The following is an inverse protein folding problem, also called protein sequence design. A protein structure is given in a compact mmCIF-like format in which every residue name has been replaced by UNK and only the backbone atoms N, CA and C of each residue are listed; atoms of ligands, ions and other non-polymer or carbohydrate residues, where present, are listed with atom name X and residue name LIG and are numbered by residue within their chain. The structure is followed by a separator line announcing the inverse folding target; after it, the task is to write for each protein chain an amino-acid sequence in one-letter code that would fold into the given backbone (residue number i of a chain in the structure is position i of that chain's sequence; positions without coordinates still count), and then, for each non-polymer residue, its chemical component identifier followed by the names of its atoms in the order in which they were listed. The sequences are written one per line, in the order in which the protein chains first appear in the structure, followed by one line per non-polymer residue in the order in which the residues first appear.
data_IF_867411475499
#
_entry.id   IF_867411475499
#
_cell.length_a   1.000
_cell.length_b   1.000
_cell.length_c   1.000
_cell.angle_alpha   90.00
_cell.angle_beta   90.00
_cell.angle_gamma   90.00
#
_symmetry.space_group_name_H-M   'P 1'
#
loop_
_entity.id
_entity.type
_entity.pdbx_description
1 polymer ?
#
# COMPACT_ATOMS: atom_id res chain seq x y z
N UNK A 1 7.82 -2.34 4.42
CA UNK A 1 8.66 -3.26 5.74
C UNK A 1 6.83 -3.73 6.72
N UNK A 2 6.89 -5.03 6.99
CA UNK A 2 5.45 -5.36 7.61
C UNK A 2 5.70 -5.24 8.70
N UNK A 3 5.47 -4.66 10.23
CA UNK A 3 5.70 -4.65 11.35
C UNK A 3 4.39 -5.51 11.41
N UNK A 4 5.12 -6.53 12.68
CA UNK A 4 4.18 -7.90 13.13
C UNK A 4 3.53 -7.10 14.49
N UNK A 5 2.36 -7.58 14.11
CA UNK A 5 1.18 -7.25 15.61
C UNK A 5 1.89 -7.11 17.20
N UNK A 6 2.82 -8.29 16.76
CA UNK A 6 3.59 -8.46 18.80
C UNK A 6 4.44 -7.50 19.18
N UNK A 7 4.81 -6.72 17.70
CA UNK A 7 5.90 -5.48 18.65
C UNK A 7 5.37 -4.43 19.08
N UNK A 8 4.22 -4.22 18.69
CA UNK A 8 3.64 -2.59 19.16
C UNK A 8 2.27 -2.44 19.98
N UNK A 9 2.21 -2.14 20.72
CA UNK A 9 1.37 -1.79 21.61
C UNK A 9 -0.36 -1.95 21.16
N UNK A 10 -1.12 -2.11 21.81
CA UNK A 10 -2.59 -2.27 21.02
C UNK A 10 -3.19 -0.85 20.47
N UNK A 11 -2.50 -0.07 21.78
CA UNK A 11 -3.13 1.47 21.39
C UNK A 11 -2.83 1.85 20.39
N UNK A 12 -1.74 2.05 20.32
CA UNK A 12 -0.68 2.27 18.90
C UNK A 12 -1.24 1.99 17.36
N UNK A 13 -1.14 0.78 17.77
CA UNK A 13 -1.57 -0.49 16.20
C UNK A 13 -2.93 0.06 15.72
N UNK A 14 -3.99 0.68 17.08
CA UNK A 14 -5.63 1.12 16.83
C UNK A 14 -5.43 2.67 15.94
N UNK A 15 -4.56 3.67 17.05
CA UNK A 15 -4.47 4.86 16.67
C UNK A 15 -3.96 5.33 15.01
N UNK A 16 -3.24 3.98 14.58
CA UNK A 16 -2.44 3.87 13.27
C UNK A 16 -3.17 3.43 12.31
N UNK A 17 -4.41 2.49 12.38
CA UNK A 17 -5.06 2.29 11.87
C UNK A 17 -6.47 3.34 11.28
N UNK A 18 -6.64 3.75 12.76
CA UNK A 18 -7.91 4.98 12.94
C UNK A 18 -7.10 5.91 11.68
N UNK A 19 -5.73 6.65 11.40
CA UNK A 19 -5.49 7.88 11.23
C UNK A 19 -5.20 7.53 9.50
N UNK A 20 -4.94 5.88 9.53
CA UNK A 20 -4.84 5.50 8.05
C UNK A 20 -5.81 5.15 7.46
N UNK A 21 -7.31 4.87 8.43
CA UNK A 21 -8.66 4.73 7.70
C UNK A 21 -9.23 6.20 7.33
N UNK A 22 -8.69 7.15 8.23
CA UNK A 22 -9.30 8.40 8.04
C UNK A 22 -8.48 9.09 6.40
N UNK A 23 -7.17 8.81 6.06
CA UNK A 23 -6.08 9.63 5.09
C UNK A 23 -6.77 8.83 3.66
N UNK A 24 -7.14 7.58 4.21
CA UNK A 24 -7.45 6.44 2.92
C UNK A 24 -9.35 6.93 2.46
N UNK A 25 -10.15 7.36 3.61
CA UNK A 25 -11.07 7.87 3.47
C UNK A 25 -10.80 9.87 2.48
N UNK A 26 -10.01 10.13 3.02
CA UNK A 26 -9.70 11.60 2.50
C UNK A 26 -9.20 11.72 0.98
N UNK A 27 -8.40 10.81 0.64
CA UNK A 27 -7.48 10.31 -0.42
C UNK A 27 -8.68 9.52 -1.56
N UNK A 28 -9.69 9.08 -0.75
CA UNK A 28 -11.14 8.29 -1.71
C UNK A 28 -11.52 9.78 -2.41
N UNK A 29 -12.22 10.52 -1.51
CA UNK A 29 -12.92 11.83 -1.90
C UNK A 29 -12.12 12.66 -3.48
N UNK A 30 -11.04 12.43 -2.96
CA UNK A 30 -10.31 13.42 -3.80
C UNK A 30 -9.67 12.38 -4.87
N UNK A 31 -9.67 11.60 -4.97
CA UNK A 31 -9.05 10.71 -6.41
C UNK A 31 -9.48 11.53 -7.73
N UNK A 32 -8.86 11.28 -8.31
CA UNK A 32 -9.69 11.82 -10.41
C UNK A 32 -9.87 10.40 -10.59
N UNK A 33 -11.28 9.64 -9.93
CA UNK A 33 -11.88 8.94 -10.49
C UNK A 33 -12.61 8.62 -11.91
N UNK A 34 -13.02 9.78 -12.24
CA UNK A 34 -13.53 10.58 -13.71
C UNK A 34 -12.19 10.30 -14.37
N UNK A 35 -11.07 10.66 -14.42
CA UNK A 35 -9.96 10.32 -15.46
C UNK A 35 -9.55 9.39 -15.62
N UNK A 36 -9.85 8.24 -14.22
CA UNK A 36 -9.16 6.74 -14.16
C UNK A 36 -10.93 6.36 -14.82
N UNK A 37 -11.53 6.06 -14.88
CA UNK A 37 -13.02 5.86 -15.65
C UNK A 37 -12.87 5.67 -17.32
N UNK A 38 -12.55 7.20 -17.35
CA UNK A 38 -12.68 7.41 -18.82
C UNK A 38 -11.44 7.07 -19.80
N UNK A 39 -10.17 6.72 -18.87
CA UNK A 39 -8.59 6.71 -19.89
C UNK A 39 -8.67 5.27 -19.55
N UNK A 40 -8.74 3.96 -20.51
CA UNK A 40 -8.51 2.84 -20.36
C UNK A 40 -6.93 2.50 -20.20
N UNK A 41 -6.24 3.17 -20.88
CA UNK A 41 -4.28 3.42 -20.48
C UNK A 41 -3.95 3.55 -19.42
N UNK A 42 -4.90 4.46 -19.17
CA UNK A 42 -4.08 4.90 -17.30
C UNK A 42 -4.78 3.77 -16.42
N UNK A 43 -5.96 3.32 -16.48
CA UNK A 43 -6.20 1.73 -15.82
C UNK A 43 -5.50 0.38 -16.02
N UNK A 44 -4.84 0.76 -17.18
CA UNK A 44 -4.12 -0.59 -17.55
C UNK A 44 -2.61 -0.37 -17.16
N UNK A 45 -2.21 0.48 -16.88
CA UNK A 45 -0.96 1.19 -16.24
C UNK A 45 -1.28 1.23 -15.11
N UNK A 46 -2.13 1.63 -14.43
CA UNK A 46 -2.65 1.83 -12.98
C UNK A 46 -2.50 0.69 -12.54
N UNK A 47 -3.38 -0.71 -12.61
CA UNK A 47 -3.26 -1.91 -12.71
C UNK A 47 -1.77 -2.82 -12.60
N UNK A 48 -0.97 -2.80 -13.76
CA UNK A 48 0.18 -3.17 -14.24
C UNK A 48 1.13 -2.87 -13.01
N UNK A 49 1.55 -1.40 -12.79
CA UNK A 49 2.00 -0.93 -11.70
C UNK A 49 1.39 -1.34 -10.21
N UNK A 50 0.37 -1.68 -9.93
CA UNK A 50 -0.19 -2.50 -8.88
C UNK A 50 0.28 -3.77 -8.62
N UNK A 51 0.19 -4.11 -9.80
CA UNK A 51 0.51 -5.75 -9.33
C UNK A 51 2.00 -5.74 -9.57
N UNK A 52 3.05 -5.18 -9.97
CA UNK A 52 4.60 -5.10 -10.23
C UNK A 52 4.77 -4.80 -8.64
N UNK A 53 4.53 -3.54 -8.36
CA UNK A 53 4.40 -2.74 -6.73
C UNK A 53 4.10 -4.11 -5.78
N UNK A 54 2.73 -4.88 -5.49
CA UNK A 54 2.67 -5.90 -4.61
C UNK A 54 3.29 -6.84 -4.82
N UNK A 55 4.30 -7.49 -6.41
CA UNK A 55 4.90 -8.33 -6.35
C UNK A 55 6.49 -7.97 -5.85
N UNK A 56 7.11 -6.80 -5.98
CA UNK A 56 7.95 -6.39 -5.28
C UNK A 56 7.64 -6.17 -3.69
N UNK A 57 7.01 -5.83 -3.02
CA UNK A 57 6.36 -6.11 -1.57
C UNK A 57 6.18 -7.88 -0.94
N UNK A 58 6.33 -8.67 -1.67
CA UNK A 58 5.94 -10.32 -1.43
C UNK A 58 7.42 -10.42 -1.99
N UNK A 59 8.19 -10.44 -2.82
CA UNK A 59 9.75 -10.59 -2.94
C UNK A 59 10.54 -9.88 -2.13
N UNK A 60 11.22 -11.06 -1.43
CA UNK A 60 12.06 -10.59 -0.28
C UNK A 60 13.33 -10.29 -0.57
N UNK A 61 13.80 -9.54 -1.04
CA UNK A 61 15.28 -9.04 -1.77
C UNK A 61 16.28 -9.86 -0.26
N UNK A 62 16.62 -10.52 -0.28
CA UNK A 62 17.62 -11.61 1.11
C UNK A 62 19.06 -11.34 0.49
N UNK A 63 19.10 -10.56 1.10
CA UNK A 63 21.16 -10.08 0.78
C UNK A 63 21.89 -10.37 1.71
N UNK A 64 21.14 -10.76 3.47
CA UNK A 64 22.19 -11.12 4.54
C UNK A 64 20.59 -11.85 5.11
N UNK A 65 20.94 -12.97 6.17
CA UNK A 65 19.90 -13.53 6.54
C UNK A 65 19.12 -13.01 7.81
N UNK A 66 18.85 -11.96 7.54
CA UNK A 66 18.33 -10.50 8.79
C UNK A 66 17.55 -9.42 8.55
N UNK A 67 17.93 -9.01 7.30
CA UNK A 67 17.52 -7.68 6.98
C UNK A 67 16.80 -7.72 5.21
N UNK A 68 15.92 -8.20 5.35
CA UNK A 68 14.88 -8.49 4.23
C UNK A 68 14.30 -6.90 3.63
N UNK A 69 15.08 -6.15 2.61
CA UNK A 69 14.59 -4.74 2.12
C UNK A 69 13.77 -5.75 1.17
N UNK A 70 12.35 -4.56 1.68
CA UNK A 70 11.65 -4.48 0.54
C UNK A 70 11.39 -2.96 -0.48
N UNK A 71 11.50 -3.46 -1.56
CA UNK A 71 11.88 -2.06 -2.76
C UNK A 71 10.04 -1.53 -2.34
N UNK A 72 10.00 -0.69 -1.65
CA UNK A 72 8.97 0.42 -1.21
C UNK A 72 7.91 0.81 -2.80
N UNK A 73 8.76 1.54 -3.69
CA UNK A 73 7.81 2.02 -4.78
C UNK A 73 7.08 2.71 -4.51
N UNK A 74 6.44 2.79 -3.49
CA UNK A 74 5.56 4.29 -2.85
C UNK A 74 6.10 5.73 -3.82
N UNK A 75 6.89 5.88 -3.55
CA UNK A 75 7.31 7.66 -4.60
C UNK A 75 7.29 7.45 -5.53
N UNK A 76 7.67 6.74 -6.38
CA UNK A 76 7.44 6.42 -8.20
C UNK A 76 6.17 6.61 -8.06
N UNK A 77 4.97 5.36 -7.50
CA UNK A 77 3.73 5.26 -7.22
C UNK A 77 3.37 6.62 -7.37
N UNK A 78 3.60 7.22 -6.45
CA UNK A 78 2.77 8.72 -5.82
C UNK A 78 3.57 9.85 -7.70
N UNK A 79 4.38 9.72 -8.37
CA UNK A 79 4.37 10.38 -9.24
C UNK A 79 3.90 10.31 -10.35
N UNK A 80 3.83 8.99 -10.74
CA UNK A 80 2.82 8.11 -11.82
C UNK A 80 1.04 8.72 -11.96
N UNK A 81 0.75 8.68 -10.19
CA UNK A 81 -0.96 8.81 -10.26
C UNK A 81 -1.53 9.84 -9.38
N UNK A 82 -0.29 10.17 -8.69
CA UNK A 82 -0.45 11.62 -8.01
C UNK A 82 -1.02 11.14 -6.06
N UNK A 83 -0.66 11.69 -5.42
CA UNK A 83 -1.04 11.00 -3.98
C UNK A 83 -2.40 10.40 -3.69
N UNK A 84 -3.59 11.02 -4.40
CA UNK A 84 -4.41 9.99 -4.26
C UNK A 84 -4.44 8.74 -4.57
N UNK A 85 -4.40 8.60 -5.47
CA UNK A 85 -4.69 7.47 -6.34
C UNK A 85 -3.11 6.26 -5.43
N UNK A 86 -2.35 6.78 -5.27
CA UNK A 86 -1.34 6.36 -4.28
C UNK A 86 -1.52 5.93 -3.43
N UNK A 87 -2.24 6.54 -2.41
CA UNK A 87 -2.58 6.55 -1.15
C UNK A 87 -3.76 5.10 -1.32
N UNK A 88 -4.61 5.08 -2.32
CA UNK A 88 -5.50 3.90 -2.40
C UNK A 88 -4.52 2.61 -3.34
N UNK A 89 -4.04 2.84 -4.25
CA UNK A 89 -3.20 1.72 -4.66
C UNK A 89 -2.59 1.24 -3.24
N UNK A 90 -1.67 1.55 -2.71
CA UNK A 90 -0.56 1.10 -1.92
C UNK A 90 -1.97 0.47 -0.21
N UNK A 91 -2.77 1.25 -0.52
CA UNK A 91 -3.82 0.44 0.71
C UNK A 91 -4.25 -0.69 0.04
N UNK A 92 -4.66 -0.70 -0.93
CA UNK A 92 -5.00 -1.88 -1.43
C UNK A 92 -3.97 -3.12 -1.51
N UNK A 93 -2.77 -2.89 -1.79
CA UNK A 93 -1.70 -3.25 -2.04
C UNK A 93 -0.87 -4.22 -0.79
N UNK A 94 -1.10 -3.19 0.19
CA UNK A 94 -1.12 -3.74 1.65
C UNK A 94 -2.45 -4.63 2.31
N UNK A 95 -3.38 -4.52 2.08
CA UNK A 95 -4.40 -5.39 2.27
C UNK A 95 -4.64 -6.61 1.59
N UNK A 96 -3.73 -7.11 0.57
CA UNK A 96 -3.44 -8.03 -0.03
C UNK A 96 -2.46 -8.70 0.81
N UNK A 97 -1.22 -8.00 0.68
CA UNK A 97 -0.54 -8.33 1.41
C UNK A 97 -0.24 -8.78 2.88
N UNK A 98 -1.25 -8.68 3.83
CA UNK A 98 -1.31 -8.52 4.90
C UNK A 98 -2.63 -10.03 5.31
N UNK A 99 -3.10 -10.26 4.06
CA UNK A 99 -3.67 -11.41 3.58
C UNK A 99 -3.24 -12.71 3.77
N UNK A 100 -1.93 -12.63 3.43
CA UNK A 100 -0.94 -13.51 3.33
C UNK A 100 -0.28 -13.75 4.55
N UNK A 101 -0.02 -12.66 5.12
CA UNK A 101 0.87 -12.89 6.38
C UNK A 101 -0.45 -13.12 7.83
N UNK A 102 -1.68 -12.74 7.71
CA UNK A 102 -2.55 -12.95 9.11
C UNK A 102 -2.35 -11.94 9.92
N UNK A 103 -1.68 -10.83 9.47
CA UNK A 103 -1.22 -9.48 10.77
C UNK A 103 -2.32 -8.62 10.52
N UNK A 104 -3.59 -9.20 11.38
CA UNK A 104 -4.77 -7.60 10.63
C UNK A 104 -4.92 -6.35 12.07
N UNK A 105 -3.70 -6.67 13.10
CA UNK A 105 -3.86 -5.59 13.63
C UNK A 105 -3.03 -4.42 13.42
N UNK A 106 -1.76 -5.04 12.23
CA UNK A 106 -0.69 -3.86 11.92
C UNK A 106 -1.49 -3.68 10.37
N UNK A 107 -2.02 -3.25 9.78
CA UNK A 107 -2.26 -2.68 8.96
C UNK A 107 -1.89 -1.51 8.01
N UNK A 108 -1.39 -0.96 9.11
CA UNK A 108 -0.81 0.54 8.66
C UNK A 108 0.62 0.72 9.45
#
# INVERSE_FOLDING_TARGET
MNLTDSLLPADLLFSANFVWLLVGLYAFRWAPWRVLRVNPQLQHVFLGASAVLFLMWIFEIGVRPALGFHLLGVTVYTLMFGWSLSIIGSSLIMLAVTAGSGDWAALA
#
